data_IF_146571818786
#
_entry.id   IF_146571818786
#
_cell.length_a   1.000
_cell.length_b   1.000
_cell.length_c   1.000
_cell.angle_alpha   90.00
_cell.angle_beta   90.00
_cell.angle_gamma   90.00
#
_symmetry.space_group_name_H-M   'P 1'
#
loop_
_entity.id
_entity.type
_entity.pdbx_description
1 polymer ?
#
# COMPACT_ATOMS: atom_id res chain seq x y z
N UNK A 1 63.33 -23.56 11.10
CA UNK A 1 64.04 -22.90 9.90
C UNK A 1 64.93 -24.08 9.72
N UNK A 2 64.84 -25.08 8.72
CA UNK A 2 66.14 -26.26 8.41
C UNK A 2 66.61 -25.70 7.41
N UNK A 3 67.90 -25.30 7.54
CA UNK A 3 69.15 -24.76 6.64
C UNK A 3 69.36 -25.90 5.73
N UNK A 4 69.66 -26.03 3.93
CA UNK A 4 69.74 -27.25 3.66
C UNK A 4 71.21 -26.64 3.18
N UNK A 5 71.88 -26.77 3.50
CA UNK A 5 73.50 -26.59 2.84
C UNK A 5 74.07 -27.48 2.03
N UNK A 6 73.97 -27.18 0.97
CA UNK A 6 74.81 -27.88 -0.15
C UNK A 6 76.51 -27.24 -0.05
N UNK A 7 76.95 -28.41 -0.29
CA UNK A 7 78.78 -27.94 -0.50
C UNK A 7 79.04 -29.10 -1.62
N UNK A 8 79.74 -28.67 -2.27
CA UNK A 8 80.14 -29.49 -3.59
C UNK A 8 81.40 -28.11 -4.69
N UNK A 9 82.55 -28.91 -4.88
CA UNK A 9 83.13 -28.53 -5.65
C UNK A 9 82.84 -28.81 -7.32
N UNK A 10 83.48 -28.21 -8.22
CA UNK A 10 83.62 -28.13 -9.11
C UNK A 10 83.39 -27.93 -10.32
N UNK A 11 83.58 -26.20 -11.14
CA UNK A 11 82.97 -26.41 -12.28
C UNK A 11 83.57 -26.85 -13.33
N UNK A 12 82.45 -27.42 -14.06
CA UNK A 12 82.63 -27.95 -16.00
C UNK A 12 81.65 -27.97 -16.55
N UNK A 13 81.38 -27.76 -17.57
CA UNK A 13 80.01 -27.79 -18.58
C UNK A 13 78.94 -27.78 -18.41
N UNK A 14 78.21 -26.43 -18.51
CA UNK A 14 77.02 -26.04 -18.04
C UNK A 14 75.68 -26.70 -19.33
N UNK A 15 75.78 -27.93 -19.98
CA UNK A 15 74.98 -28.05 -20.55
C UNK A 15 74.42 -29.93 -20.70
N UNK A 16 75.03 -30.24 -19.72
CA UNK A 16 74.57 -31.41 -19.30
C UNK A 16 74.31 -31.66 -17.77
N UNK A 17 74.21 -30.97 -17.12
CA UNK A 17 73.90 -31.01 -15.52
C UNK A 17 71.97 -30.98 -15.14
N UNK A 18 71.48 -32.06 -15.68
CA UNK A 18 70.11 -32.06 -15.74
C UNK A 18 69.79 -33.24 -14.33
N UNK A 19 71.37 -34.07 -14.30
CA UNK A 19 70.79 -35.47 -13.86
C UNK A 19 71.57 -35.45 -11.96
N UNK A 20 71.58 -34.31 -12.04
CA UNK A 20 71.95 -34.04 -10.32
C UNK A 20 71.52 -33.57 -9.53
N UNK A 21 70.90 -32.60 -9.72
CA UNK A 21 69.42 -31.70 -9.42
C UNK A 21 68.44 -33.08 -8.83
N UNK A 22 68.69 -33.07 -7.75
CA UNK A 22 67.20 -34.06 -7.25
C UNK A 22 66.29 -33.41 -6.26
N UNK A 23 65.65 -32.64 -7.17
CA UNK A 23 64.56 -31.60 -6.71
C UNK A 23 63.75 -32.48 -5.57
N UNK A 24 64.32 -32.27 -4.16
CA UNK A 24 63.77 -32.92 -2.85
C UNK A 24 62.06 -32.71 -2.66
N UNK A 25 61.57 -33.03 -3.84
CA UNK A 25 59.81 -32.98 -4.00
C UNK A 25 58.98 -33.20 -2.58
N UNK A 26 59.90 -33.42 -1.19
CA UNK A 26 59.31 -33.62 -0.27
C UNK A 26 59.56 -32.31 0.56
N UNK A 27 59.52 -31.07 0.37
CA UNK A 27 59.22 -29.92 1.23
C UNK A 27 58.94 -29.02 0.37
N UNK A 28 57.33 -29.26 -0.49
CA UNK A 28 56.87 -27.83 -0.98
C UNK A 28 55.52 -28.66 0.40
N UNK A 29 55.74 -27.42 1.25
CA UNK A 29 54.19 -27.63 2.44
C UNK A 29 53.45 -26.60 1.05
N UNK A 30 52.09 -27.47 1.64
CA UNK A 30 51.18 -26.84 0.33
C UNK A 30 50.68 -25.37 1.10
N UNK A 31 50.84 -24.16 0.19
CA UNK A 31 50.87 -22.61 0.63
C UNK A 31 52.32 -22.16 0.65
N UNK A 32 53.21 -22.69 0.84
CA UNK A 32 54.81 -22.46 1.14
C UNK A 32 55.11 -20.77 0.61
N UNK A 33 55.26 -19.75 0.54
CA UNK A 33 56.40 -18.94 -0.23
C UNK A 33 57.92 -19.21 -0.71
N UNK A 34 58.12 -19.32 -1.70
CA UNK A 34 59.56 -19.78 -1.80
C UNK A 34 60.45 -18.79 -2.57
N UNK A 35 61.56 -18.31 -1.99
CA UNK A 35 62.13 -17.37 -2.52
C UNK A 35 63.59 -18.12 -2.23
N UNK A 36 64.20 -18.37 -3.90
CA UNK A 36 65.99 -18.40 -4.36
C UNK A 36 66.34 -17.47 -4.27
N UNK A 37 67.43 -17.15 -3.50
CA UNK A 37 68.61 -15.77 -3.45
C UNK A 37 69.41 -16.48 -3.98
N UNK A 38 70.41 -16.86 -5.33
CA UNK A 38 71.88 -16.34 -5.52
C UNK A 38 72.91 -16.67 -4.79
N UNK A 39 73.67 -17.00 -3.73
CA UNK A 39 74.89 -16.74 -2.87
C UNK A 39 76.11 -16.18 -3.80
N UNK A 40 76.42 -15.25 -4.32
CA UNK A 40 78.14 -15.18 -5.12
C UNK A 40 77.62 -14.14 -6.15
N UNK A 41 78.72 -14.44 -6.91
CA UNK A 41 78.34 -13.45 -8.11
C UNK A 41 78.00 -14.53 -9.62
N UNK A 42 77.02 -13.35 -10.22
CA UNK A 42 75.69 -14.13 -10.57
C UNK A 42 76.36 -15.00 -12.11
N UNK A 43 77.71 -15.15 -12.19
CA UNK A 43 78.47 -15.70 -13.45
C UNK A 43 79.08 -16.73 -12.61
N UNK A 44 78.95 -17.33 -11.71
CA UNK A 44 79.36 -18.50 -10.72
C UNK A 44 78.89 -18.33 -9.60
N UNK A 45 77.91 -18.87 -9.34
CA UNK A 45 77.12 -19.00 -8.02
C UNK A 45 77.77 -19.77 -7.36
N UNK A 46 77.91 -19.59 -5.66
CA UNK A 46 78.80 -20.47 -5.02
C UNK A 46 77.66 -21.35 -4.09
N UNK A 47 76.24 -21.22 -4.35
CA UNK A 47 75.15 -21.51 -3.80
C UNK A 47 73.94 -20.90 -4.06
N UNK A 48 72.91 -21.62 -3.69
CA UNK A 48 71.61 -20.70 -3.44
C UNK A 48 71.00 -21.14 -2.22
N UNK A 49 70.59 -19.81 -1.57
CA UNK A 49 69.48 -20.24 -0.24
C UNK A 49 68.09 -20.12 -0.65
N UNK A 50 67.22 -21.35 -0.44
CA UNK A 50 66.40 -21.18 -0.43
C UNK A 50 65.64 -20.75 0.66
N UNK A 51 64.44 -20.40 0.93
CA UNK A 51 64.04 -19.54 2.02
C UNK A 51 62.21 -20.43 1.49
N UNK A 52 62.21 -21.11 2.76
CA UNK A 52 60.93 -21.58 2.52
C UNK A 52 59.93 -21.16 4.10
N UNK A 53 59.03 -20.37 3.49
CA UNK A 53 58.51 -19.81 4.55
C UNK A 53 56.58 -20.29 4.29
N UNK A 54 56.53 -21.22 5.47
CA UNK A 54 55.15 -22.30 5.69
C UNK A 54 54.37 -20.47 5.86
N UNK A 55 53.14 -20.30 5.02
CA UNK A 55 51.79 -19.38 4.84
C UNK A 55 50.87 -19.71 6.04
N UNK A 56 51.04 -20.68 6.53
CA UNK A 56 49.91 -21.50 7.24
C UNK A 56 49.42 -20.47 8.18
N UNK A 57 50.21 -19.94 8.81
CA UNK A 57 49.42 -19.36 9.99
C UNK A 57 49.14 -17.51 9.83
N UNK A 58 49.65 -17.03 8.02
CA UNK A 58 48.38 -16.24 7.58
C UNK A 58 47.40 -16.71 7.32
N UNK A 59 46.97 -17.79 6.14
CA UNK A 59 46.01 -18.59 5.94
C UNK A 59 45.08 -18.43 6.95
N UNK A 60 45.32 -19.06 8.41
CA UNK A 60 44.50 -19.30 9.57
C UNK A 60 43.75 -17.79 9.66
N UNK A 61 44.72 -16.61 9.78
CA UNK A 61 44.02 -15.29 10.43
C UNK A 61 43.32 -14.41 9.24
N UNK A 62 43.71 -14.64 8.20
CA UNK A 62 42.78 -14.22 6.85
C UNK A 62 41.48 -14.96 7.08
N UNK A 63 41.74 -16.47 7.20
CA UNK A 63 40.25 -17.18 6.86
C UNK A 63 39.33 -16.96 8.11
N UNK A 64 39.98 -16.77 9.25
CA UNK A 64 38.99 -16.20 10.72
C UNK A 64 38.84 -14.71 10.17
N UNK A 65 39.56 -13.60 9.12
CA UNK A 65 38.98 -12.35 9.19
C UNK A 65 37.42 -12.11 8.01
N UNK A 66 37.85 -13.09 7.04
CA UNK A 66 36.35 -13.26 6.26
C UNK A 66 35.34 -13.79 6.72
N UNK A 67 35.74 -14.80 8.01
CA UNK A 67 34.74 -15.60 8.34
C UNK A 67 33.83 -14.54 9.51
N UNK A 68 34.24 -13.69 10.10
CA UNK A 68 33.91 -12.58 10.86
C UNK A 68 33.09 -11.63 9.66
N UNK A 69 33.56 -11.05 8.70
CA UNK A 69 32.88 -10.19 7.85
C UNK A 69 31.71 -10.92 6.71
N UNK A 70 31.98 -12.57 7.04
CA UNK A 70 30.66 -12.83 6.17
C UNK A 70 29.60 -13.30 7.36
N UNK A 71 30.17 -13.11 8.65
CA UNK A 71 29.63 -13.18 9.78
C UNK A 71 28.60 -12.08 10.11
N UNK A 72 29.27 -11.07 9.94
CA UNK A 72 28.54 -9.89 9.82
C UNK A 72 27.36 -9.39 8.70
N UNK A 73 28.37 -9.78 7.14
CA UNK A 73 27.83 -9.23 6.07
C UNK A 73 25.96 -10.02 6.36
N UNK A 74 26.10 -11.29 6.22
CA UNK A 74 24.77 -12.06 6.84
C UNK A 74 24.05 -12.00 7.64
N UNK A 75 24.50 -11.43 8.85
CA UNK A 75 23.77 -11.16 10.19
C UNK A 75 23.11 -9.37 9.77
N UNK A 76 23.77 -8.51 8.98
CA UNK A 76 23.38 -7.59 8.32
C UNK A 76 22.01 -7.41 7.12
N UNK A 77 22.33 -8.45 6.18
CA UNK A 77 21.43 -8.98 5.54
C UNK A 77 20.42 -9.33 6.06
N UNK A 78 20.25 -10.31 6.82
CA UNK A 78 19.25 -10.96 7.97
C UNK A 78 18.41 -9.90 8.84
N UNK A 79 18.96 -8.90 9.56
CA UNK A 79 18.15 -8.37 10.30
C UNK A 79 17.61 -7.24 9.19
N UNK A 80 18.20 -6.73 7.99
CA UNK A 80 17.56 -5.43 7.57
C UNK A 80 16.24 -6.89 6.53
N UNK A 81 16.49 -7.86 6.51
CA UNK A 81 15.14 -8.52 5.75
C UNK A 81 14.14 -8.73 6.55
N UNK A 82 14.68 -9.16 8.14
CA UNK A 82 13.43 -9.11 9.25
C UNK A 82 12.56 -7.82 9.69
N UNK A 83 13.69 -6.47 9.70
CA UNK A 83 13.11 -5.27 9.66
C UNK A 83 12.10 -5.45 8.63
N UNK A 84 12.77 -5.64 7.77
CA UNK A 84 11.73 -4.99 6.24
C UNK A 84 10.40 -6.10 5.97
N UNK A 85 9.95 -7.15 6.59
CA UNK A 85 9.23 -7.88 6.76
C UNK A 85 8.18 -7.54 8.14
N UNK A 86 8.93 -7.24 8.80
CA UNK A 86 8.30 -6.63 10.41
C UNK A 86 7.72 -5.30 9.45
N UNK A 87 8.43 -4.67 9.10
CA UNK A 87 7.86 -3.45 9.16
C UNK A 87 6.15 -2.98 7.95
N UNK A 88 6.85 -4.64 6.60
CA UNK A 88 5.86 -4.37 5.99
C UNK A 88 4.42 -5.38 6.46
N UNK A 89 4.50 -5.94 7.37
CA UNK A 89 3.46 -6.64 8.22
C UNK A 89 2.69 -5.62 9.34
N UNK A 90 3.33 -4.68 9.91
CA UNK A 90 2.63 -3.60 10.79
C UNK A 90 2.16 -2.40 9.96
N UNK A 91 2.82 -2.31 8.96
CA UNK A 91 2.22 -0.98 8.18
C UNK A 91 0.72 -2.10 7.25
N UNK A 92 1.00 -3.09 6.47
CA UNK A 92 -0.03 -4.03 5.77
C UNK A 92 -1.37 -4.41 6.66
N UNK A 93 -1.18 -5.13 7.84
CA UNK A 93 -2.27 -5.25 8.28
C UNK A 93 -3.40 -3.95 8.76
N UNK A 94 -3.24 -3.26 9.45
CA UNK A 94 -4.15 -2.46 9.39
C UNK A 94 -4.54 -1.87 8.00
N UNK A 95 -3.68 -1.88 7.28
CA UNK A 95 -4.25 -1.37 5.85
C UNK A 95 -5.47 -2.34 5.36
N UNK A 96 -5.02 -3.98 5.53
CA UNK A 96 -6.09 -5.01 4.77
C UNK A 96 -7.30 -5.09 5.69
N UNK A 97 -7.07 -4.69 6.97
CA UNK A 97 -8.25 -3.94 7.97
C UNK A 97 -9.28 -3.46 7.19
N UNK A 98 -8.83 -2.40 6.94
CA UNK A 98 -9.43 -0.54 6.47
C UNK A 98 -10.03 -1.45 5.45
N UNK A 99 -9.61 -2.00 4.10
CA UNK A 99 -9.87 -2.77 2.83
C UNK A 99 -11.07 -3.45 3.55
N UNK A 100 -11.18 -4.42 4.10
CA UNK A 100 -12.26 -5.10 4.59
C UNK A 100 -13.26 -4.72 4.68
N UNK A 101 -12.92 -3.57 5.98
CA UNK A 101 -14.07 -3.13 6.45
C UNK A 101 -14.55 -1.87 5.40
N UNK A 102 -14.01 -1.16 4.77
CA UNK A 102 -14.32 -0.56 3.65
C UNK A 102 -15.05 -1.07 2.81
N UNK A 103 -14.86 -2.53 2.56
CA UNK A 103 -16.03 -3.68 1.43
C UNK A 103 -17.17 -3.85 2.36
N UNK A 104 -17.31 -3.99 3.29
CA UNK A 104 -18.36 -4.55 3.83
C UNK A 104 -19.37 -3.19 4.27
N UNK A 105 -18.54 -1.79 4.43
CA UNK A 105 -19.51 -0.64 4.61
C UNK A 105 -19.85 -0.82 3.10
N UNK A 106 -19.71 -0.93 1.63
CA UNK A 106 -19.71 -1.30 0.00
C UNK A 106 -21.07 -2.31 0.43
N UNK A 107 -21.16 -3.12 1.13
CA UNK A 107 -22.19 -4.09 0.77
C UNK A 107 -23.24 -3.65 1.92
N UNK A 108 -23.33 -2.42 2.47
CA UNK A 108 -24.54 -2.43 3.43
C UNK A 108 -24.19 -2.82 4.96
N UNK A 109 -22.90 -3.14 5.03
CA UNK A 109 -23.07 -3.31 6.80
C UNK A 109 -22.64 -2.26 7.37
N UNK A 110 -23.23 -1.50 7.52
CA UNK A 110 -22.62 0.10 8.10
C UNK A 110 -22.07 -0.17 9.96
N UNK A 111 -22.48 -1.46 10.18
CA UNK A 111 -21.66 -1.18 11.99
C UNK A 111 -20.65 -1.42 12.05
N UNK A 112 -19.80 -1.78 11.22
CA UNK A 112 -17.78 -2.53 10.81
C UNK A 112 -17.58 -1.28 10.97
N UNK A 113 -16.42 -0.85 12.01
CA UNK A 113 -15.72 -0.08 12.46
C UNK A 113 -14.13 -0.44 11.66
N UNK A 114 -13.43 0.11 11.37
CA UNK A 114 -11.97 -0.26 10.77
C UNK A 114 -11.17 0.33 12.71
N UNK A 115 -9.97 -0.42 12.87
CA UNK A 115 -9.21 -0.96 13.83
C UNK A 115 -8.66 0.44 13.74
N UNK A 116 -8.16 1.75 15.07
CA UNK A 116 -7.60 2.71 15.11
C UNK A 116 -6.19 2.84 15.74
N UNK A 117 -6.04 2.18 16.30
CA UNK A 117 -5.05 1.17 17.55
C UNK A 117 -3.56 0.15 16.68
N UNK A 118 -3.53 0.14 15.47
CA UNK A 118 -2.55 -0.45 14.99
C UNK A 118 -2.10 0.61 14.24
N UNK A 119 -0.31 0.02 13.76
CA UNK A 119 -0.01 0.78 12.96
C UNK A 119 0.92 2.30 13.14
N UNK A 120 1.43 2.67 12.17
CA UNK A 120 1.72 3.79 11.77
C UNK A 120 0.61 5.13 12.24
N UNK A 121 1.19 6.52 12.73
CA UNK A 121 0.48 7.36 12.89
C UNK A 121 -0.60 8.04 11.68
N UNK A 122 -0.06 7.35 10.82
CA UNK A 122 -0.68 8.52 9.63
C UNK A 122 -1.92 6.91 9.21
N UNK A 123 -1.82 6.01 8.99
CA UNK A 123 -2.48 4.44 8.88
C UNK A 123 -3.64 4.86 9.90
N UNK A 124 -3.48 5.32 10.97
CA UNK A 124 -4.48 5.45 12.61
C UNK A 124 -5.33 6.57 12.13
N UNK A 125 -4.99 7.74 11.43
CA UNK A 125 -5.60 8.98 11.17
C UNK A 125 -6.34 8.61 9.80
N UNK A 126 -5.85 8.10 9.12
CA UNK A 126 -6.94 7.24 7.87
C UNK A 126 -7.98 6.81 8.37
N UNK A 127 -7.98 5.48 9.70
CA UNK A 127 -8.62 5.30 9.85
C UNK A 127 -9.82 5.47 10.81
N UNK A 128 -9.68 6.82 11.62
CA UNK A 128 -10.09 7.96 12.09
C UNK A 128 -11.11 8.33 11.05
N UNK A 129 -10.66 8.65 9.94
CA UNK A 129 -10.90 9.89 9.29
C UNK A 129 -12.05 8.66 8.56
N UNK A 130 -11.87 7.68 8.07
CA UNK A 130 -12.67 6.27 7.08
C UNK A 130 -13.78 6.01 8.29
N UNK A 131 -13.35 6.10 9.81
CA UNK A 131 -14.94 5.70 10.38
C UNK A 131 -15.87 6.81 10.66
N UNK A 132 -14.90 8.12 10.53
CA UNK A 132 -15.86 9.61 10.41
C UNK A 132 -16.86 9.18 9.34
N UNK A 133 -16.01 8.83 7.98
CA UNK A 133 -16.93 8.85 6.62
C UNK A 133 -18.10 7.72 6.64
N UNK A 134 -18.05 6.72 7.09
CA UNK A 134 -18.73 5.49 7.15
C UNK A 134 -19.98 6.47 8.30
N UNK A 135 -19.65 6.71 9.57
CA UNK A 135 -20.58 7.54 10.69
C UNK A 135 -21.57 8.28 9.55
N UNK A 136 -21.44 8.91 8.96
CA UNK A 136 -21.80 9.94 8.30
C UNK A 136 -22.81 9.21 6.85
N UNK A 137 -22.63 8.68 6.32
CA UNK A 137 -22.88 7.29 5.57
C UNK A 137 -24.36 6.72 5.95
N UNK A 138 -24.03 6.12 6.90
CA UNK A 138 -24.80 5.53 8.37
C UNK A 138 -26.59 6.77 8.52
N UNK A 139 -25.65 7.93 9.10
CA UNK A 139 -26.78 8.97 9.29
C UNK A 139 -27.53 9.36 8.13
N UNK A 140 -27.35 9.11 6.76
CA UNK A 140 -27.78 10.05 5.89
C UNK A 140 -28.90 8.54 5.24
N UNK A 141 -28.15 7.05 5.01
CA UNK A 141 -28.55 6.20 4.89
C UNK A 141 -30.36 6.06 5.62
N UNK A 142 -29.92 6.22 6.98
CA UNK A 142 -30.88 6.19 8.39
C UNK A 142 -32.07 7.73 7.99
N UNK A 143 -31.45 8.56 7.81
CA UNK A 143 -32.68 9.91 7.36
C UNK A 143 -33.35 9.28 6.47
N UNK A 144 -32.94 9.16 4.92
CA UNK A 144 -33.22 8.47 4.02
C UNK A 144 -34.71 7.26 3.83
N UNK A 145 -34.34 6.33 4.91
CA UNK A 145 -35.42 5.40 5.53
C UNK A 145 -36.47 6.26 6.07
N UNK A 146 -36.25 7.09 6.87
CA UNK A 146 -37.43 7.89 7.94
C UNK A 146 -38.02 8.68 6.89
N UNK A 147 -37.44 9.19 5.87
CA UNK A 147 -37.94 9.92 4.86
C UNK A 147 -39.03 9.34 3.84
N UNK A 148 -39.17 8.40 3.61
CA UNK A 148 -39.88 7.06 2.37
C UNK A 148 -40.76 6.97 3.14
N UNK A 149 -40.46 6.48 4.72
CA UNK A 149 -41.67 6.10 5.27
C UNK A 149 -42.46 6.70 5.69
N UNK A 150 -42.09 8.23 5.68
CA UNK A 150 -43.56 9.20 5.67
C UNK A 150 -44.08 9.44 4.82
N UNK A 151 -43.70 9.68 3.51
CA UNK A 151 -44.08 9.78 2.40
C UNK A 151 -44.78 8.95 2.14
N UNK A 152 -44.74 7.74 1.94
CA UNK A 152 -45.83 6.68 1.73
C UNK A 152 -47.05 6.57 2.46
N UNK A 153 -46.60 7.11 3.92
CA UNK A 153 -48.60 7.02 4.56
C UNK A 153 -48.99 8.68 3.78
N UNK A 154 -48.17 10.04 3.58
CA UNK A 154 -48.63 10.68 3.45
C UNK A 154 -49.62 10.65 2.25
N UNK A 155 -48.97 9.71 1.16
CA UNK A 155 -49.51 9.37 -0.41
C UNK A 155 -50.48 8.52 -0.05
N UNK A 156 -50.53 7.48 0.79
CA UNK A 156 -51.31 6.74 1.20
C UNK A 156 -53.28 7.43 0.92
N UNK A 157 -53.06 8.67 1.53
CA UNK A 157 -54.54 9.21 2.34
C UNK A 157 -54.81 9.84 0.94
N UNK A 158 -54.19 10.52 0.35
CA UNK A 158 -54.83 11.61 -1.24
C UNK A 158 -55.09 10.12 -2.17
N UNK A 159 -54.22 9.06 -2.41
CA UNK A 159 -54.65 7.80 -3.89
C UNK A 159 -55.77 7.34 -2.74
N UNK A 160 -56.29 7.24 -1.54
CA UNK A 160 -57.45 6.51 -1.04
C UNK A 160 -58.56 7.55 -1.34
N UNK A 161 -58.67 9.11 -1.05
CA UNK A 161 -59.26 9.74 -1.42
C UNK A 161 -59.92 9.97 -3.05
N UNK A 162 -59.40 10.00 -3.86
CA UNK A 162 -59.21 9.83 -5.04
C UNK A 162 -59.62 8.04 -5.59
N UNK A 163 -59.21 7.52 -5.08
CA UNK A 163 -60.56 5.91 -5.55
C UNK A 163 -61.75 6.17 -5.00
N UNK A 164 -62.25 6.63 -3.49
CA UNK A 164 -63.53 6.72 -3.28
C UNK A 164 -64.72 7.81 -4.26
N UNK A 165 -63.57 8.79 -4.62
CA UNK A 165 -64.42 9.74 -5.84
C UNK A 165 -64.80 8.96 -6.57
N UNK A 166 -63.63 7.89 -7.50
CA UNK A 166 -63.73 7.31 -8.43
C UNK A 166 -64.84 6.20 -8.56
N UNK A 167 -65.14 5.66 -7.39
CA UNK A 167 -65.69 4.67 -6.71
C UNK A 167 -67.32 5.51 -6.38
N UNK A 168 -67.42 6.42 -6.26
CA UNK A 168 -68.85 7.01 -6.00
C UNK A 168 -69.31 7.52 -7.36
N UNK A 169 -68.25 7.70 -8.20
CA UNK A 169 -69.11 8.58 -9.64
C UNK A 169 -69.40 7.18 -10.19
N UNK A 170 -68.47 6.14 -9.62
CA UNK A 170 -68.73 4.59 -10.38
C UNK A 170 -70.02 4.26 -9.90
N UNK A 171 -70.17 3.93 -9.01
CA UNK A 171 -71.81 3.83 -8.20
C UNK A 171 -72.59 4.72 -7.94
N UNK A 172 -72.71 5.78 -8.90
CA UNK A 172 -74.10 6.37 -9.47
C UNK A 172 -74.51 6.06 -10.18
N UNK A 173 -75.97 5.66 -9.71
CA UNK A 173 -76.66 5.09 -10.78
C UNK A 173 -77.15 5.56 -12.08
N UNK A 174 -76.78 5.06 -13.12
CA UNK A 174 -76.66 5.15 -14.15
C UNK A 174 -78.12 6.07 -14.59
N UNK A 175 -78.70 7.06 -13.82
CA UNK A 175 -80.19 7.30 -13.63
C UNK A 175 -80.14 8.94 -14.66
N UNK A 176 -80.89 9.48 -15.69
CA UNK A 176 -80.54 10.41 -16.46
C UNK A 176 -80.00 10.50 -17.79
N UNK A 177 -80.17 9.84 -18.23
CA UNK A 177 -80.39 10.01 -19.73
C UNK A 177 -82.43 10.49 -19.84
N UNK A 178 -82.28 11.86 -20.12
CA UNK A 178 -83.53 12.81 -20.53
C UNK A 178 -83.64 13.78 -19.84
N UNK A 179 -83.25 15.28 -20.28
CA UNK A 179 -84.07 16.43 -19.95
C UNK A 179 -83.31 16.65 -18.50
N UNK A 180 -82.71 17.78 -18.41
CA UNK A 180 -82.67 19.49 -19.16
C UNK A 180 -81.68 20.12 -19.21
N UNK A 181 -80.86 20.33 -20.27
CA UNK A 181 -79.72 21.37 -20.46
C UNK A 181 -80.29 22.58 -20.35
N UNK A 182 -79.92 23.38 -19.51
CA UNK A 182 -80.00 25.09 -19.33
C UNK A 182 -79.61 25.61 -20.38
N UNK A 183 -80.28 26.14 -21.08
CA UNK A 183 -80.08 26.75 -22.08
C UNK A 183 -79.25 27.93 -21.20
N UNK A 184 -78.17 28.55 -21.55
CA UNK A 184 -77.04 29.87 -21.34
C UNK A 184 -77.55 30.79 -22.33
N UNK A 185 -78.36 31.46 -21.97
CA UNK A 185 -78.65 32.96 -22.51
C UNK A 185 -77.45 33.49 -22.54
N UNK A 186 -76.35 34.00 -23.74
CA UNK A 186 -75.55 35.05 -24.25
C UNK A 186 -76.05 36.33 -23.64
N UNK A 187 -74.58 36.71 -22.20
CA UNK A 187 -75.39 37.97 -22.49
C UNK A 187 -73.94 38.93 -23.01
N UNK A 188 -74.44 39.96 -24.06
CA UNK A 188 -73.56 40.98 -24.78
C UNK A 188 -72.88 41.52 -23.91
N UNK A 189 -71.66 41.96 -23.83
CA UNK A 189 -70.55 43.69 -23.76
C UNK A 189 -70.86 44.08 -22.82
N UNK A 190 -69.81 44.52 -22.12
CA UNK A 190 -69.72 45.99 -21.34
C UNK A 190 -67.92 45.93 -20.53
N UNK A 191 -67.24 46.35 -21.17
CA UNK A 191 -65.61 46.91 -20.34
C UNK A 191 -64.89 46.15 -19.79
N UNK A 192 -63.81 46.36 -19.83
CA UNK A 192 -62.32 45.88 -19.11
C UNK A 192 -61.93 46.51 -18.23
N UNK A 193 -61.69 46.51 -16.94
CA UNK A 193 -61.20 47.48 -15.99
C UNK A 193 -61.03 47.10 -14.89
N UNK A 194 -61.26 46.00 -14.13
CA UNK A 194 -61.07 45.49 -12.90
C UNK A 194 -59.73 44.38 -12.70
N UNK A 195 -59.41 44.26 -13.53
CA UNK A 195 -58.12 43.45 -13.41
C UNK A 195 -56.70 44.01 -13.02
N UNK A 196 -56.67 45.70 -13.57
CA UNK A 196 -55.61 46.49 -13.35
C UNK A 196 -55.71 47.05 -11.76
N UNK A 197 -56.55 46.84 -11.43
CA UNK A 197 -57.22 47.62 -9.50
C UNK A 197 -56.67 46.43 -8.42
N UNK A 198 -56.36 45.18 -8.90
CA UNK A 198 -56.09 44.18 -8.30
C UNK A 198 -54.58 44.36 -7.98
N UNK A 199 -53.92 44.21 -9.00
CA UNK A 199 -52.40 44.02 -9.46
C UNK A 199 -51.99 45.00 -8.62
N UNK A 200 -52.19 46.12 -8.60
CA UNK A 200 -51.79 47.31 -7.82
C UNK A 200 -51.28 47.71 -6.24
N UNK A 201 -52.27 46.81 -5.90
CA UNK A 201 -52.42 46.60 -3.67
C UNK A 201 -51.71 45.59 -3.79
N UNK A 202 -50.77 44.72 -4.03
CA UNK A 202 -49.98 43.86 -3.70
C UNK A 202 -48.66 43.75 -3.79
N UNK A 203 -48.06 45.35 -4.13
CA UNK A 203 -46.70 45.76 -3.94
C UNK A 203 -46.05 46.48 -2.99
N UNK A 204 -46.89 46.91 -1.77
CA UNK A 204 -46.51 47.86 -0.65
C UNK A 204 -46.18 46.91 0.37
N UNK A 205 -46.06 46.08 0.79
CA UNK A 205 -45.64 44.84 1.32
C UNK A 205 -44.23 44.55 2.26
N UNK A 206 -43.11 45.27 1.32
CA UNK A 206 -41.97 45.43 1.61
C UNK A 206 -41.56 46.41 2.39
N UNK A 207 -41.14 47.07 3.82
CA UNK A 207 -40.49 47.53 4.31
C UNK A 207 -40.70 47.56 5.20
N UNK A 208 -40.01 46.90 6.17
CA UNK A 208 -39.59 46.65 7.76
C UNK A 208 -38.23 47.15 7.87
N UNK A 209 -37.77 49.07 8.82
CA UNK A 209 -36.81 49.19 8.83
C UNK A 209 -36.68 48.86 10.53
N UNK A 210 -35.54 47.72 10.80
CA UNK A 210 -34.50 48.30 11.94
C UNK A 210 -35.58 47.98 13.67
N UNK A 211 -34.58 46.66 14.03
CA UNK A 211 -33.97 47.14 15.17
C UNK A 211 -32.60 46.27 15.36
#
# INVERSE_FOLDING_TARGET
MSAVRATGPGARRCREADEGFQRGDDAQPAGGLLAAEPVGDFRQPGGAVVLARSTTPLDTRIAVTWAWIALIGVGGLAASALVSVWLARWVGRPLTALDTAAQHLGEGELGERAAVTGGPPEVRRLAATFNTMAARTEALIHGHQAVVADVSHQLRTPLTALRLRLDLLAAAPKALHRSCWPRRRRRSRGSPDWWTACWRSRESSRRCPGR
#
